data_IF_039786867493
#
_entry.id   IF_039786867493
#
_cell.length_a   1.000
_cell.length_b   1.000
_cell.length_c   1.000
_cell.angle_alpha   90.00
_cell.angle_beta   90.00
_cell.angle_gamma   90.00
#
_symmetry.space_group_name_H-M   'P 1'
#
loop_
_entity.id
_entity.type
_entity.pdbx_description
1 polymer ?
#
# COMPACT_ATOMS: atom_id res chain seq x y z
N UNK A 1 8.37 11.13 -3.82
CA UNK A 1 6.86 10.65 -4.55
C UNK A 1 6.72 11.93 -4.73
N UNK A 2 6.19 12.60 -5.69
CA UNK A 2 5.96 13.90 -5.91
C UNK A 2 4.31 13.85 -5.31
N UNK A 3 4.22 15.38 -5.43
CA UNK A 3 2.52 15.78 -4.67
C UNK A 3 1.82 15.78 -5.43
N UNK A 4 0.89 14.44 -5.57
CA UNK A 4 -0.16 14.00 -6.73
C UNK A 4 -1.44 15.17 -6.12
N UNK A 5 -1.56 15.55 -4.88
CA UNK A 5 -2.76 16.00 -4.25
C UNK A 5 -2.20 17.89 -4.77
N UNK A 6 -2.22 18.30 -5.88
CA UNK A 6 -2.01 19.34 -6.70
C UNK A 6 -2.85 20.68 -5.85
N UNK A 7 -4.25 20.20 -5.92
CA UNK A 7 -5.39 21.10 -5.07
C UNK A 7 -5.01 21.60 -4.06
N UNK A 8 -4.15 21.06 -3.49
CA UNK A 8 -4.18 21.04 -1.88
C UNK A 8 -3.08 21.93 -1.60
N UNK A 9 -2.92 23.86 -1.36
CA UNK A 9 -1.99 24.25 -1.13
C UNK A 9 -0.91 23.07 0.19
N UNK A 10 0.71 22.82 -0.01
CA UNK A 10 0.93 22.58 1.23
C UNK A 10 0.64 21.18 1.54
N UNK A 11 -0.07 20.68 1.00
CA UNK A 11 -0.35 18.73 1.35
C UNK A 11 0.70 18.46 1.71
N UNK A 12 1.03 18.00 3.25
CA UNK A 12 1.58 17.17 3.89
C UNK A 12 1.00 15.64 4.46
N UNK A 13 1.53 14.43 3.92
CA UNK A 13 1.10 13.33 4.27
C UNK A 13 1.16 13.23 5.90
N UNK A 14 -0.15 13.02 7.06
CA UNK A 14 0.43 12.91 8.27
C UNK A 14 -0.92 12.04 9.14
N UNK A 15 -0.19 11.34 10.09
CA UNK A 15 -1.45 10.87 10.80
C UNK A 15 -2.88 11.43 11.47
N UNK A 16 -2.22 12.80 11.85
CA UNK A 16 -3.37 13.85 12.29
C UNK A 16 -3.34 14.50 11.23
N UNK A 17 -2.92 14.89 10.05
CA UNK A 17 -3.69 16.23 8.96
C UNK A 17 -5.08 16.05 8.79
N UNK A 18 -5.41 17.02 8.08
CA UNK A 18 -6.32 16.99 7.39
C UNK A 18 -6.89 16.21 6.39
N UNK A 19 -7.98 16.37 5.70
CA UNK A 19 -8.28 15.41 4.54
C UNK A 19 -7.75 15.76 3.44
N UNK A 20 -7.60 14.85 2.59
CA UNK A 20 -7.68 13.65 2.40
C UNK A 20 -7.15 12.45 3.52
N UNK A 21 -5.96 12.33 4.28
CA UNK A 21 -5.33 12.03 5.40
C UNK A 21 -5.92 11.11 5.64
N UNK A 22 -7.20 11.35 6.65
CA UNK A 22 -8.27 10.57 6.93
C UNK A 22 -8.19 9.55 5.80
N UNK A 23 -8.44 9.27 4.41
CA UNK A 23 -8.76 8.77 3.49
C UNK A 23 -7.30 7.99 3.13
N UNK A 24 -6.41 8.59 3.47
CA UNK A 24 -5.13 7.90 3.01
C UNK A 24 -4.44 7.22 3.73
N UNK A 25 -4.83 7.12 5.57
CA UNK A 25 -4.07 6.83 6.38
C UNK A 25 -5.08 5.40 6.21
N UNK A 26 -6.43 5.37 6.47
CA UNK A 26 -7.64 4.12 5.89
C UNK A 26 -7.19 3.27 4.82
N UNK A 27 -6.80 3.97 3.77
CA UNK A 27 -6.16 3.42 2.82
C UNK A 27 -5.00 2.02 3.25
N UNK A 28 -4.04 3.08 3.22
CA UNK A 28 -2.59 2.40 3.94
C UNK A 28 -2.76 1.83 5.06
N UNK A 29 -3.72 1.82 5.79
CA UNK A 29 -4.32 0.44 6.81
C UNK A 29 -4.41 -0.48 5.67
N UNK A 30 -5.03 -0.61 4.76
CA UNK A 30 -5.46 -2.19 4.41
C UNK A 30 -4.63 -2.23 3.65
N UNK A 31 -4.27 -1.65 2.76
CA UNK A 31 -2.53 -1.95 1.78
C UNK A 31 -1.79 -2.57 2.74
N UNK A 32 -1.23 -2.33 4.32
CA UNK A 32 -0.31 -2.87 5.03
C UNK A 32 -0.57 -4.04 5.19
N UNK A 33 -2.69 -4.32 5.98
CA UNK A 33 -2.69 -5.41 6.35
C UNK A 33 -2.64 -6.44 5.07
N UNK A 34 -2.97 -6.03 4.06
CA UNK A 34 -2.94 -6.78 2.82
C UNK A 34 -1.01 -7.68 2.64
N UNK A 35 -0.47 -6.33 2.29
CA UNK A 35 0.94 -6.81 2.43
C UNK A 35 1.67 -7.66 3.72
N UNK A 36 0.63 -7.77 4.88
CA UNK A 36 1.34 -8.64 6.03
C UNK A 36 0.79 -9.68 5.77
N UNK A 37 -0.61 -9.90 5.15
CA UNK A 37 -0.55 -10.75 4.78
C UNK A 37 -0.07 -11.87 3.39
N UNK A 38 0.03 -11.34 2.73
CA UNK A 38 1.18 -11.91 1.68
C UNK A 38 2.97 -12.50 2.21
N UNK A 39 3.13 -11.10 2.75
CA UNK A 39 4.36 -11.72 3.89
C UNK A 39 4.62 -13.23 5.01
N UNK A 40 3.47 -13.01 5.49
CA UNK A 40 3.30 -14.42 6.58
C UNK A 40 2.96 -15.15 5.57
N UNK A 41 2.23 -15.32 4.33
CA UNK A 41 1.79 -16.42 3.18
C UNK A 41 3.36 -17.27 2.59
N UNK A 42 4.26 -15.88 2.69
CA UNK A 42 5.36 -16.23 1.87
C UNK A 42 6.16 -16.97 2.72
N UNK A 43 6.01 -17.01 4.16
CA UNK A 43 6.80 -17.73 5.17
C UNK A 43 7.72 -16.73 5.76
N UNK A 44 7.57 -15.08 5.43
CA UNK A 44 8.28 -14.23 5.99
C UNK A 44 7.34 -13.50 7.53
N UNK A 45 8.22 -13.15 8.60
CA UNK A 45 8.10 -12.25 9.62
C UNK A 45 7.64 -11.27 9.33
N UNK A 46 6.59 -10.25 9.25
CA UNK A 46 6.14 -9.04 9.15
C UNK A 46 6.99 -7.98 9.59
N UNK A 47 7.13 -8.34 10.88
CA UNK A 47 7.86 -7.73 11.50
C UNK A 47 9.32 -7.71 12.15
N UNK A 48 9.93 -8.16 11.28
CA UNK A 48 11.58 -8.31 11.11
C UNK A 48 12.29 -7.24 9.83
N UNK A 49 12.20 -6.44 10.23
CA UNK A 49 12.35 -5.14 8.81
C UNK A 49 13.88 -5.50 8.37
N UNK A 50 14.19 -5.29 7.29
CA UNK A 50 15.77 -5.22 6.28
C UNK A 50 16.14 -4.09 6.92
N UNK A 51 15.56 -2.92 6.92
CA UNK A 51 16.09 -1.45 7.19
C UNK A 51 16.05 -1.14 8.49
N UNK A 52 15.24 -0.98 9.36
CA UNK A 52 14.09 -1.04 10.52
C UNK A 52 14.64 -1.56 11.64
N UNK A 53 15.34 -1.58 12.54
CA UNK A 53 15.61 -1.67 14.06
C UNK A 53 14.75 -1.20 15.00
N UNK A 54 13.28 -0.56 14.33
CA UNK A 54 12.74 0.16 15.42
C UNK A 54 11.92 -1.13 15.77
N UNK A 55 12.15 -1.17 17.55
CA UNK A 55 11.34 -1.82 18.46
C UNK A 55 9.78 -1.76 18.57
N UNK A 56 9.25 -0.68 18.32
CA UNK A 56 7.69 -0.33 18.40
C UNK A 56 7.38 0.14 17.23
N UNK A 57 7.94 -0.38 15.94
CA UNK A 57 7.01 -0.51 14.81
C UNK A 57 6.82 -2.11 14.61
N UNK A 58 5.36 -2.72 14.63
CA UNK A 58 5.37 -4.35 14.53
C UNK A 58 5.39 -4.66 13.24
N UNK A 59 5.62 -3.64 11.71
CA UNK A 59 4.84 -4.24 10.68
C UNK A 59 5.83 -3.37 9.87
N UNK A 60 7.01 -3.10 10.42
CA UNK A 60 8.65 -2.88 9.58
C UNK A 60 8.69 -2.84 8.03
N UNK A 61 8.95 -4.55 7.71
CA UNK A 61 8.63 -4.82 6.57
C UNK A 61 7.91 -4.93 6.05
N UNK A 62 6.35 -4.55 6.29
CA UNK A 62 5.38 -4.98 5.84
C UNK A 62 5.21 -3.10 4.59
N UNK A 63 5.84 -2.33 5.88
CA UNK A 63 5.80 -1.00 5.56
C UNK A 63 6.81 -0.79 4.86
N UNK A 64 7.72 -1.39 4.14
CA UNK A 64 9.33 -1.26 3.11
C UNK A 64 8.21 -2.22 2.13
N UNK A 65 7.64 -2.95 2.32
CA UNK A 65 6.93 -3.98 0.99
C UNK A 65 5.85 -2.87 -0.01
N UNK A 66 4.57 -2.09 1.64
CA UNK A 66 3.53 -1.77 0.42
C UNK A 66 4.16 -0.42 0.06
N UNK A 67 5.24 0.53 -0.36
CA UNK A 67 6.04 1.52 -0.37
C UNK A 67 5.69 1.52 -2.13
N UNK A 68 5.90 0.47 -3.22
CA UNK A 68 5.44 0.32 -4.78
C UNK A 68 4.40 0.21 -4.76
N UNK A 69 3.08 -0.32 -4.22
CA UNK A 69 1.85 -0.19 -4.25
C UNK A 69 0.88 1.24 -3.37
N UNK A 70 1.85 2.57 -2.91
CA UNK A 70 0.96 3.38 -2.36
C UNK A 70 0.64 4.24 -3.44
N UNK A 71 0.76 3.86 -4.91
CA UNK A 71 0.45 5.15 -5.55
C UNK A 71 -1.09 4.37 -6.39
N UNK A 72 -1.12 3.05 -6.05
CA UNK A 72 -2.64 2.25 -6.17
C UNK A 72 -3.58 3.12 -5.52
N UNK A 73 -3.32 3.39 -3.99
CA UNK A 73 -4.16 3.92 -3.07
C UNK A 73 -4.22 5.16 -2.89
N UNK A 74 -2.90 6.07 -3.25
CA UNK A 74 -3.28 7.40 -3.51
C UNK A 74 -4.00 7.69 -4.81
N UNK A 75 -4.49 6.94 -6.11
CA UNK A 75 -5.11 7.28 -7.08
C UNK A 75 -6.57 6.80 -6.68
N UNK A 76 -6.95 5.61 -6.41
CA UNK A 76 -8.66 5.37 -5.05
C UNK A 76 -8.73 6.57 -4.55
N UNK A 77 -7.80 7.26 -3.76
CA UNK A 77 -8.35 8.39 -2.88
C UNK A 77 -8.47 9.58 -3.56
N UNK A 78 -8.03 9.91 -4.82
CA UNK A 78 -8.18 10.82 -5.75
C UNK A 78 -9.78 10.40 -6.59
N UNK A 79 -9.89 9.69 -6.74
CA UNK A 79 -10.74 9.20 -7.35
C UNK A 79 -12.44 9.44 -6.28
N UNK A 80 -12.28 8.99 -5.35
CA UNK A 80 -13.00 9.60 -4.18
C UNK A 80 -13.24 10.96 -4.15
N UNK A 81 -12.49 11.46 -4.16
CA UNK A 81 -12.74 12.68 -3.72
C UNK A 81 -12.97 13.54 -5.19
N UNK A 82 -13.10 13.26 -6.31
CA UNK A 82 -13.55 13.68 -7.38
C UNK A 82 -14.75 13.21 -7.24
N UNK A 83 -15.47 11.88 -6.90
CA UNK A 83 -16.86 11.37 -6.94
C UNK A 83 -17.77 11.93 -5.72
N UNK A 84 -16.84 12.41 -4.72
CA UNK A 84 -17.64 12.95 -3.29
C UNK A 84 -17.65 14.66 -3.05
N UNK A 85 -18.60 15.31 -2.28
CA UNK A 85 -18.61 16.58 -2.57
C UNK A 85 -18.06 16.54 -0.62
N UNK A 86 -18.20 15.61 -0.03
CA UNK A 86 -17.67 15.57 1.03
C UNK A 86 -16.87 14.53 1.96
N UNK A 87 -15.70 14.23 1.85
CA UNK A 87 -14.95 13.34 2.65
C UNK A 87 -13.94 13.92 3.62
N UNK A 88 -14.45 14.94 4.14
CA UNK A 88 -14.12 14.94 5.99
C UNK A 88 -14.15 14.23 6.79
N UNK A 89 -15.17 12.94 6.75
CA UNK A 89 -15.20 12.03 7.50
C UNK A 89 -15.27 10.66 6.52
N UNK A 90 -14.85 9.58 7.23
CA UNK A 90 -15.12 7.86 6.68
C UNK A 90 -16.43 7.54 7.07
N UNK A 91 -17.45 8.33 6.31
CA UNK A 91 -18.70 7.46 5.79
C UNK A 91 -18.18 6.25 5.22
N UNK A 92 -19.65 5.31 5.90
CA UNK A 92 -19.45 3.89 5.16
C UNK A 92 -19.16 3.96 3.38
N UNK A 93 -20.02 4.75 2.65
CA UNK A 93 -19.37 4.37 1.51
C UNK A 93 -18.49 4.94 0.72
N UNK A 94 -17.65 5.58 1.70
CA UNK A 94 -15.66 6.15 1.17
C UNK A 94 -15.29 4.46 1.65
N UNK A 95 -15.44 4.41 3.11
CA UNK A 95 -15.03 2.78 3.51
C UNK A 95 -15.33 1.90 2.65
N UNK A 96 -16.64 1.55 2.03
CA UNK A 96 -16.47 0.43 1.22
C UNK A 96 -15.73 0.88 -0.29
N UNK A 97 -15.70 1.91 -0.53
CA UNK A 97 -14.85 2.18 -1.99
C UNK A 97 -13.42 1.50 -1.81
N UNK A 98 -12.65 1.90 -0.42
CA UNK A 98 -11.24 1.89 -0.18
C UNK A 98 -11.38 0.18 0.34
N UNK A 99 -12.19 -0.36 0.37
CA UNK A 99 -12.17 -2.27 0.86
C UNK A 99 -11.23 -2.52 -0.69
N UNK A 100 -12.09 -1.75 -1.88
CA UNK A 100 -11.98 -2.33 -2.84
C UNK A 100 -10.54 -2.14 -3.26
N UNK A 101 -9.13 -1.59 -2.59
CA UNK A 101 -7.61 -1.91 -2.51
C UNK A 101 -7.59 -3.31 -3.21
N UNK A 102 -7.76 -4.45 -2.37
CA UNK A 102 -6.72 -5.38 -2.53
C UNK A 102 -7.39 -6.07 -3.95
N UNK A 103 -8.56 -5.89 -4.65
CA UNK A 103 -9.02 -6.00 -5.96
C UNK A 103 -8.43 -5.14 -7.01
N UNK A 104 -7.72 -3.95 -6.52
CA UNK A 104 -7.45 -3.16 -7.67
C UNK A 104 -6.32 -3.60 -8.85
N UNK A 105 -6.40 -3.10 -10.14
CA UNK A 105 -5.92 -3.98 -11.12
C UNK A 105 -4.21 -3.24 -10.95
N UNK A 106 -3.61 -4.26 -10.60
CA UNK A 106 -2.11 -4.20 -10.93
C UNK A 106 -0.86 -4.89 -11.97
N UNK A 107 0.12 -4.46 -12.28
CA UNK A 107 0.28 -4.94 -13.28
C UNK A 107 2.09 -5.55 -12.96
N UNK A 108 2.25 -6.66 -13.01
CA UNK A 108 3.88 -7.29 -12.98
C UNK A 108 4.40 -7.75 -14.18
N UNK A 109 5.45 -7.57 -14.59
CA UNK A 109 6.37 -8.08 -15.58
C UNK A 109 5.29 -8.33 -17.28
N UNK A 110 4.64 -7.42 -17.15
CA UNK A 110 3.78 -7.29 -18.46
C UNK A 110 2.09 -8.34 -17.61
N UNK A 111 1.63 -8.76 -16.87
CA UNK A 111 0.75 -9.30 -16.97
C UNK A 111 -0.58 -8.57 -15.18
N UNK A 112 -1.33 -8.57 -16.01
CA UNK A 112 -2.32 -7.90 -15.28
C UNK A 112 -3.22 -8.79 -14.17
N UNK A 113 -3.41 -8.48 -13.01
CA UNK A 113 -3.72 -8.99 -11.69
C UNK A 113 -4.21 -8.27 -10.72
N UNK A 114 -5.06 -8.91 -9.60
CA UNK A 114 -5.44 -7.67 -8.42
C UNK A 114 -4.61 -7.61 -7.43
N UNK A 115 -4.29 -6.49 -7.26
CA UNK A 115 -3.13 -6.38 -5.99
C UNK A 115 -2.91 -6.86 -5.14
N UNK A 116 -3.95 -7.99 -4.50
CA UNK A 116 -3.31 -8.85 -3.35
C UNK A 116 -2.80 -10.47 -4.06
N UNK A 117 -2.67 -10.26 -5.57
CA UNK A 117 -1.75 -11.10 -6.17
C UNK A 117 -0.47 -10.43 -6.95
N UNK A 118 -0.82 -9.45 -6.71
CA UNK A 118 0.67 -8.44 -7.25
C UNK A 118 1.62 -8.62 -5.62
N UNK A 119 1.31 -8.34 -4.59
CA UNK A 119 1.89 -8.31 -3.77
C UNK A 119 2.37 -9.86 -3.02
N UNK A 120 1.19 -10.87 -3.27
CA UNK A 120 1.74 -12.10 -3.17
C UNK A 120 3.09 -12.74 -3.76
N UNK A 121 3.20 -12.13 -5.02
CA UNK A 121 4.62 -12.21 -6.22
C UNK A 121 5.36 -11.60 -5.67
N UNK A 122 5.49 -10.23 -5.66
CA UNK A 122 6.70 -9.58 -4.84
C UNK A 122 6.99 -10.31 -3.60
N UNK A 123 5.90 -10.47 -2.58
CA UNK A 123 6.24 -11.45 -1.01
C UNK A 123 7.17 -12.51 -1.30
N UNK A 124 7.03 -13.47 -2.64
CA UNK A 124 7.23 -14.53 -2.42
C UNK A 124 8.94 -14.30 -3.03
N UNK A 125 9.13 -13.06 -3.77
CA UNK A 125 10.25 -12.46 -4.99
C UNK A 125 11.51 -12.41 -3.59
N UNK A 126 10.96 -12.07 -2.93
CA UNK A 126 11.60 -11.38 -1.52
C UNK A 126 11.93 -12.24 -0.63
N UNK A 127 11.15 -13.15 -0.34
CA UNK A 127 11.57 -14.62 0.18
C UNK A 127 12.86 -15.41 -0.70
N UNK A 128 12.80 -15.42 -2.26
CA UNK A 128 13.81 -16.02 -2.90
C UNK A 128 15.19 -15.23 -2.70
N UNK A 129 14.91 -14.03 -2.74
CA UNK A 129 16.09 -13.05 -2.73
C UNK A 129 16.87 -13.54 -0.84
N UNK A 130 16.16 -13.78 -0.15
CA UNK A 130 17.24 -14.01 1.26
C UNK A 130 17.16 -15.20 1.17
N UNK A 131 16.60 -16.30 0.32
CA UNK A 131 17.25 -17.68 0.36
C UNK A 131 18.29 -17.85 -0.88
N UNK A 132 18.64 -16.62 -1.32
CA UNK A 132 19.67 -16.81 -2.32
C UNK A 132 19.10 -17.31 -3.55
N UNK A 133 18.43 -17.41 -4.20
CA UNK A 133 17.58 -18.48 -4.95
C UNK A 133 17.47 -17.01 -6.25
N UNK A 134 17.33 -16.31 -5.86
CA UNK A 134 17.04 -14.53 -6.69
C UNK A 134 17.80 -13.31 -6.83
N UNK A 135 18.00 -13.18 -7.55
CA UNK A 135 18.90 -11.62 -6.98
C UNK A 135 17.84 -10.40 -7.05
N UNK A 136 17.04 -10.19 -7.50
CA UNK A 136 15.83 -9.35 -7.67
C UNK A 136 14.70 -9.31 -7.37
N UNK A 137 14.27 -8.27 -6.66
CA UNK A 137 12.26 -7.59 -6.32
C UNK A 137 12.08 -8.00 -7.73
N UNK A 138 10.64 -8.66 -7.89
CA UNK A 138 9.40 -8.06 -8.58
C UNK A 138 8.82 -6.87 -7.69
N UNK A 139 8.28 -5.91 -8.82
CA UNK A 139 7.29 -5.04 -8.31
C UNK A 139 6.60 -4.56 -9.28
N UNK A 140 5.40 -3.38 -8.42
CA UNK A 140 3.78 -3.09 -9.87
C UNK A 140 4.71 -2.29 -10.90
N UNK A 141 4.29 -2.31 -11.72
CA UNK A 141 4.87 -1.54 -13.07
C UNK A 141 3.99 -0.02 -12.77
N UNK A 142 4.48 0.63 -12.81
CA UNK A 142 3.60 2.04 -13.16
C UNK A 142 4.10 2.63 -14.35
#
# INVERSE_FOLDING_TARGET
MENIFTDISDFVRGRDGEPPNNLLNYGYAILRAVVARSLVASGLLPTLGIHHHNRYNAYCLADDVMEPYRPYVDGLVLDIMCLTNDYSELTKDIKIRLLSIPVLDTTIGGKKSPLMIATQQTTASLYKCFSGEQRRMVYPEL
#
